data_IF_313477994135
#
_entry.id   IF_313477994135
#
_cell.length_a   1.000
_cell.length_b   1.000
_cell.length_c   1.000
_cell.angle_alpha   90.00
_cell.angle_beta   90.00
_cell.angle_gamma   90.00
#
_symmetry.space_group_name_H-M   'P 1'
#
loop_
_entity.id
_entity.type
_entity.pdbx_description
1 polymer ?
#
# COMPACT_ATOMS: atom_id res chain seq x y z
N UNK A 1 -3.39 13.38 4.92
CA UNK A 1 -4.82 12.37 5.31
C UNK A 1 -5.93 13.37 5.82
N UNK A 2 -5.46 12.96 7.78
CA UNK A 2 -6.38 13.67 8.64
C UNK A 2 -7.36 14.61 7.82
N UNK A 3 -6.91 15.58 8.02
CA UNK A 3 -7.34 16.74 7.56
C UNK A 3 -7.79 17.14 6.46
N UNK A 4 -7.64 16.46 5.05
CA UNK A 4 -8.88 16.23 3.97
C UNK A 4 -10.31 15.23 4.42
N UNK A 5 -9.83 14.19 5.17
CA UNK A 5 -11.37 13.67 5.55
C UNK A 5 -11.92 14.21 6.43
N UNK A 6 -11.71 15.08 7.56
CA UNK A 6 -12.46 15.84 8.37
C UNK A 6 -12.94 16.91 7.40
N UNK A 7 -12.17 16.93 5.82
CA UNK A 7 -12.70 18.08 5.03
C UNK A 7 -14.07 16.92 4.26
N UNK A 8 -14.04 16.21 4.57
CA UNK A 8 -14.89 15.20 3.65
C UNK A 8 -14.36 15.08 2.21
N UNK A 9 -12.62 15.24 2.13
CA UNK A 9 -12.04 14.51 0.74
C UNK A 9 -11.42 13.70 0.98
N UNK A 10 -11.96 12.91 -0.14
CA UNK A 10 -11.02 11.75 -0.58
C UNK A 10 -9.90 11.74 -1.45
N UNK A 11 -8.76 11.61 -1.90
CA UNK A 11 -7.54 12.11 -2.58
C UNK A 11 -8.02 10.79 -3.46
N UNK A 12 -7.84 9.48 -3.62
CA UNK A 12 -8.39 8.92 -4.56
C UNK A 12 -7.19 8.02 -5.07
N UNK A 13 -6.18 8.97 -5.35
CA UNK A 13 -4.61 8.91 -6.19
C UNK A 13 -3.19 9.02 -6.00
N UNK A 14 -3.40 8.78 -4.35
CA UNK A 14 -1.97 8.35 -3.94
C UNK A 14 -1.21 7.56 -4.03
N UNK A 15 -0.04 8.24 -4.32
CA UNK A 15 0.71 6.87 -4.69
C UNK A 15 2.51 8.38 -4.86
N UNK A 16 3.87 7.77 -4.83
CA UNK A 16 5.22 8.20 -4.35
C UNK A 16 5.21 9.79 -5.50
N UNK A 17 4.97 9.48 -6.58
CA UNK A 17 4.68 10.83 -7.39
C UNK A 17 4.14 11.68 -7.22
N UNK A 18 2.72 11.87 -6.35
CA UNK A 18 2.00 12.61 -5.55
C UNK A 18 2.49 13.39 -4.07
N UNK A 19 3.58 13.15 -3.78
CA UNK A 19 4.25 13.26 -2.68
C UNK A 19 5.71 13.90 -3.08
N UNK A 20 5.95 15.05 -2.97
CA UNK A 20 7.10 15.87 -3.17
C UNK A 20 7.86 16.69 -2.11
N UNK A 21 8.92 16.62 -2.06
CA UNK A 21 9.68 16.96 -1.08
C UNK A 21 9.68 18.66 -1.00
N UNK A 22 9.63 19.33 0.16
CA UNK A 22 9.46 20.64 0.23
C UNK A 22 11.24 21.39 -0.49
N UNK A 23 11.97 20.75 -0.03
CA UNK A 23 13.13 21.34 -0.77
C UNK A 23 13.72 19.91 -1.95
N UNK A 24 14.76 20.21 -2.62
CA UNK A 24 15.28 19.24 -3.56
C UNK A 24 16.90 19.16 -2.81
N UNK A 25 17.60 20.00 -2.01
CA UNK A 25 18.85 19.87 -1.29
C UNK A 25 19.12 18.55 -0.97
N UNK A 26 20.28 17.79 -0.95
CA UNK A 26 20.72 16.98 -0.32
C UNK A 26 22.18 16.95 0.30
N UNK A 27 22.50 15.68 1.25
CA UNK A 27 23.81 15.40 1.52
C UNK A 27 24.10 14.25 1.26
N UNK A 28 25.35 14.06 0.80
CA UNK A 28 26.09 13.12 -0.04
C UNK A 28 26.75 12.35 1.33
N UNK A 29 26.16 11.06 1.81
CA UNK A 29 26.65 10.07 2.73
C UNK A 29 27.23 8.94 2.23
N UNK A 30 28.99 8.82 2.85
CA UNK A 30 29.59 7.53 2.55
C UNK A 30 28.36 6.01 2.92
N UNK A 31 28.76 5.20 1.75
CA UNK A 31 28.05 4.12 1.64
C UNK A 31 28.93 2.33 1.54
N UNK A 32 29.07 2.31 2.84
CA UNK A 32 29.99 1.18 3.20
C UNK A 32 29.09 -0.08 2.52
N UNK A 33 28.41 -0.42 1.51
CA UNK A 33 28.03 -1.68 0.55
C UNK A 33 29.25 -2.34 0.07
N UNK A 34 29.83 -3.25 0.47
CA UNK A 34 30.80 -4.08 0.20
C UNK A 34 31.10 -4.01 -1.41
N UNK A 35 31.86 -3.24 -1.75
CA UNK A 35 32.63 -2.73 -2.79
C UNK A 35 34.08 -2.68 -2.53
N UNK A 36 34.75 -3.41 -3.34
CA UNK A 36 36.42 -3.65 -3.57
C UNK A 36 36.90 -2.80 -4.46
N UNK A 37 36.07 -1.34 -4.85
CA UNK A 37 36.36 -0.43 -5.49
C UNK A 37 35.59 0.73 -5.50
N UNK A 38 36.37 1.50 -4.98
CA UNK A 38 36.02 2.97 -4.55
C UNK A 38 34.96 3.41 -3.89
N UNK A 39 34.83 4.58 -2.96
CA UNK A 39 33.91 4.90 -1.71
C UNK A 39 33.14 5.22 -2.93
N UNK A 40 31.49 4.91 -2.46
CA UNK A 40 30.45 4.88 -2.98
C UNK A 40 29.45 6.39 -1.93
N UNK A 41 28.96 6.63 -2.81
CA UNK A 41 27.79 7.81 -1.98
C UNK A 41 26.58 7.34 -1.83
N UNK A 42 25.38 7.31 -1.33
CA UNK A 42 24.31 8.00 -1.46
C UNK A 42 23.59 9.16 -1.06
N UNK A 43 22.69 9.96 -1.93
CA UNK A 43 22.27 11.24 -1.14
C UNK A 43 21.34 11.59 -1.03
N UNK A 44 21.19 11.40 0.23
CA UNK A 44 19.57 11.80 1.47
C UNK A 44 18.86 12.87 1.50
N UNK A 45 17.99 12.77 1.37
CA UNK A 45 17.41 14.85 1.34
C UNK A 45 17.58 14.87 2.64
N UNK A 46 18.25 16.48 2.81
CA UNK A 46 18.27 17.34 3.69
C UNK A 46 17.20 18.00 4.85
N UNK A 47 16.21 17.38 4.21
CA UNK A 47 14.61 17.86 4.97
C UNK A 47 13.91 16.43 4.43
N UNK A 48 12.97 16.17 5.03
CA UNK A 48 12.30 15.11 5.00
C UNK A 48 10.79 15.88 4.66
N UNK A 49 10.78 16.91 5.14
CA UNK A 49 9.61 17.81 4.82
C UNK A 49 8.88 17.20 3.18
N UNK A 50 7.55 17.07 3.46
CA UNK A 50 6.80 16.78 2.17
C UNK A 50 5.38 17.34 1.89
N UNK A 51 5.10 17.70 1.05
CA UNK A 51 3.11 18.02 0.20
C UNK A 51 2.86 17.44 -0.84
N UNK A 52 1.43 16.98 -0.27
CA UNK A 52 0.45 16.24 -1.08
C UNK A 52 0.22 16.98 -2.38
N UNK A 53 0.50 16.75 -3.49
CA UNK A 53 0.26 17.27 -5.05
C UNK A 53 -0.93 16.30 -5.69
N UNK A 54 -1.80 16.87 -6.56
CA UNK A 54 -2.59 16.13 -7.82
C UNK A 54 -3.56 15.98 -6.96
N UNK A 55 -4.51 17.03 -6.78
CA UNK A 55 -5.75 17.15 -6.79
C UNK A 55 -6.77 16.44 -7.51
N UNK A 56 -6.46 16.58 -8.64
CA UNK A 56 -6.98 16.18 -9.84
C UNK A 56 -8.07 14.79 -10.11
N UNK A 57 -8.23 14.08 -9.35
CA UNK A 57 -9.24 13.09 -8.73
C UNK A 57 -9.48 12.97 -7.41
N UNK A 58 -9.56 14.12 -6.42
CA UNK A 58 -9.92 13.85 -5.32
C UNK A 58 -11.98 14.22 -5.47
N UNK A 59 -11.88 13.45 -4.62
CA UNK A 59 -13.62 12.98 -4.22
C UNK A 59 -14.06 13.66 -2.94
N UNK A 60 -15.67 13.71 -3.62
CA UNK A 60 -16.31 14.47 -1.93
C UNK A 60 -17.19 13.33 -1.58
N UNK A 61 -17.44 12.64 -0.40
CA UNK A 61 -17.72 11.55 0.25
C UNK A 61 -19.34 11.53 -0.30
N UNK A 62 -19.89 12.74 -0.63
CA UNK A 62 -21.39 12.57 -1.16
C UNK A 62 -21.72 12.50 -2.56
N UNK A 63 -21.02 12.06 -3.33
CA UNK A 63 -20.61 12.17 -4.89
C UNK A 63 -21.02 10.82 -5.45
N UNK A 64 -21.11 10.70 -6.45
CA UNK A 64 -21.14 9.32 -6.78
C UNK A 64 -19.92 8.93 -7.39
N UNK A 65 -19.12 8.43 -6.92
CA UNK A 65 -18.09 7.50 -7.16
C UNK A 65 -17.82 7.02 -8.43
N UNK A 66 -17.06 6.67 -9.30
CA UNK A 66 -16.47 6.22 -10.14
C UNK A 66 -15.99 4.95 -9.48
N UNK A 67 -16.21 3.63 -10.36
CA UNK A 67 -16.09 2.06 -9.55
C UNK A 67 -14.60 2.07 -9.63
N UNK A 68 -14.47 2.60 -10.85
CA UNK A 68 -12.67 2.56 -10.14
C UNK A 68 -11.84 3.43 -9.61
N UNK A 69 -10.90 3.71 -8.84
CA UNK A 69 -10.08 5.04 -8.50
C UNK A 69 -8.55 4.32 -8.92
N UNK A 70 -7.38 5.22 -7.96
CA UNK A 70 -6.01 4.84 -8.00
C UNK A 70 -5.52 4.18 -8.29
N UNK A 71 -4.14 4.72 -8.73
CA UNK A 71 -3.39 4.11 -9.36
C UNK A 71 -3.22 2.38 -8.83
N UNK A 72 -2.88 1.39 -9.87
CA UNK A 72 -2.71 0.31 -9.80
C UNK A 72 -2.15 -0.54 -8.62
N UNK A 73 -0.71 -0.14 -8.35
CA UNK A 73 -0.25 -0.69 -7.43
C UNK A 73 -0.46 -0.19 -5.71
N UNK A 74 -1.54 0.89 -5.84
CA UNK A 74 -1.96 1.30 -4.07
C UNK A 74 -2.99 1.29 -4.30
N UNK A 75 -4.12 0.52 -5.07
CA UNK A 75 -5.37 0.14 -5.06
C UNK A 75 -5.66 -0.38 -3.82
N UNK A 76 -6.80 -0.53 -3.43
CA UNK A 76 -7.45 -0.53 -2.25
C UNK A 76 -8.08 -2.24 -2.84
N UNK A 77 -8.29 -3.25 -1.92
CA UNK A 77 -8.93 -4.50 -2.31
C UNK A 77 -10.34 -4.42 -2.54
N UNK A 78 -11.76 -3.32 -1.40
CA UNK A 78 -12.93 -3.08 -1.81
C UNK A 78 -12.91 -2.42 -3.38
N UNK A 79 -12.21 -2.14 -3.65
CA UNK A 79 -12.07 -1.14 -5.22
C UNK A 79 -12.12 -2.56 -6.04
N UNK A 80 -11.04 -2.74 -5.69
CA UNK A 80 -10.66 -4.03 -6.86
C UNK A 80 -11.99 -5.36 -7.28
N UNK A 81 -12.33 -5.36 -5.47
CA UNK A 81 -14.11 -6.33 -5.39
C UNK A 81 -15.22 -5.40 -5.64
N UNK A 82 -14.99 -4.37 -6.43
CA UNK A 82 -16.25 -3.31 -6.33
C UNK A 82 -17.12 -3.51 -5.39
N UNK A 83 -17.09 -3.00 -3.93
CA UNK A 83 -17.57 -3.19 -2.87
C UNK A 83 -18.31 -1.95 -2.15
N UNK A 84 -17.58 -0.63 -3.26
CA UNK A 84 -17.50 0.54 -3.21
C UNK A 84 -16.18 1.25 -2.24
N UNK A 85 -16.01 2.15 -1.75
CA UNK A 85 -15.16 2.84 -1.42
C UNK A 85 -14.98 4.86 -0.22
N UNK A 86 -14.55 4.26 0.06
CA UNK A 86 -14.82 5.85 1.05
C UNK A 86 -13.14 5.85 1.73
N UNK A 87 -13.10 7.02 2.61
CA UNK A 87 -11.52 7.66 3.14
C UNK A 87 -10.60 6.43 3.61
N UNK A 88 -11.36 5.07 3.40
CA UNK A 88 -9.87 4.13 4.14
C UNK A 88 -9.38 3.90 2.83
N UNK A 89 -9.25 3.76 1.89
CA UNK A 89 -8.38 3.39 0.50
C UNK A 89 -7.86 4.38 0.64
N UNK A 90 -7.57 6.07 0.80
CA UNK A 90 -6.65 6.42 1.14
C UNK A 90 -5.53 6.09 1.52
N UNK A 91 -6.07 5.21 3.21
CA UNK A 91 -5.04 4.66 3.95
C UNK A 91 -4.59 3.36 3.88
N UNK A 92 -5.37 2.62 2.93
CA UNK A 92 -4.46 1.32 1.95
C UNK A 92 -3.34 1.92 1.47
N UNK A 93 -3.42 2.75 0.52
CA UNK A 93 -2.37 3.77 -0.39
C UNK A 93 -1.26 4.33 0.35
N UNK A 94 -1.74 4.37 1.59
CA UNK A 94 -0.06 5.39 2.31
C UNK A 94 0.19 3.88 2.74
N UNK A 95 -0.14 2.75 3.39
CA UNK A 95 0.22 1.72 3.42
C UNK A 95 1.18 0.66 3.11
N UNK A 96 0.66 1.20 1.70
CA UNK A 96 1.76 0.38 0.34
C UNK A 96 2.77 1.62 0.11
N UNK A 97 2.51 2.98 -0.05
CA UNK A 97 3.84 3.77 0.13
C UNK A 97 4.85 3.46 1.27
N UNK A 98 4.33 3.27 2.55
CA UNK A 98 5.38 3.19 3.69
C UNK A 98 5.85 2.07 3.34
N UNK A 99 5.32 0.68 3.16
CA UNK A 99 6.42 -0.49 2.52
C UNK A 99 7.21 0.06 1.41
N UNK A 100 6.96 0.77 0.50
CA UNK A 100 7.20 0.89 -0.63
C UNK A 100 8.99 1.84 -0.24
N UNK A 101 8.97 2.89 0.44
CA UNK A 101 10.18 3.75 1.48
C UNK A 101 11.03 2.85 1.66
N UNK A 102 10.46 1.79 2.72
CA UNK A 102 11.11 0.90 3.18
C UNK A 102 11.81 -0.15 2.52
N UNK A 103 11.25 -0.75 1.27
CA UNK A 103 12.38 -1.69 0.37
C UNK A 103 12.66 -1.03 -1.22
N UNK A 104 12.34 0.13 -1.25
CA UNK A 104 12.30 0.88 -2.83
C UNK A 104 11.73 0.37 -3.56
N UNK A 105 11.31 -0.59 -3.39
CA UNK A 105 10.05 -1.69 -4.67
C UNK A 105 8.33 -1.18 -4.18
N UNK A 106 7.87 -0.96 -4.98
CA UNK A 106 6.27 -0.47 -5.12
C UNK A 106 5.41 -2.54 -3.82
N UNK A 107 4.92 -2.31 -3.11
CA UNK A 107 4.26 -3.47 -2.58
C UNK A 107 3.95 -4.68 -3.32
N UNK A 108 3.01 -3.96 -4.20
CA UNK A 108 1.94 -4.99 -4.92
C UNK A 108 2.65 -4.37 -6.57
N UNK A 109 3.34 -4.63 -7.40
CA UNK A 109 3.87 -4.74 -8.87
C UNK A 109 2.86 -5.36 -9.86
N UNK A 110 2.13 -5.32 -9.88
CA UNK A 110 1.22 -5.96 -10.72
C UNK A 110 0.65 -5.08 -11.52
N UNK A 111 -0.21 -6.42 -12.88
CA UNK A 111 -0.39 -5.52 -14.22
C UNK A 111 -1.91 -6.22 -14.22
N UNK A 112 -2.75 -6.86 -13.55
CA UNK A 112 -3.84 -7.05 -13.57
C UNK A 112 -4.65 -7.57 -11.88
N UNK A 113 -5.87 -7.88 -12.15
CA UNK A 113 -6.35 -7.82 -10.27
C UNK A 113 -6.43 -9.02 -9.58
N UNK A 114 -6.70 -10.10 -10.17
CA UNK A 114 -6.71 -11.78 -9.69
C UNK A 114 -5.39 -12.00 -9.36
N UNK A 115 -4.21 -11.35 -9.65
CA UNK A 115 -2.39 -11.33 -9.43
C UNK A 115 -1.91 -10.09 -8.21
N UNK A 116 -3.08 -8.90 -8.95
CA UNK A 116 -2.87 -8.22 -7.22
C UNK A 116 -3.51 -8.88 -6.07
N UNK A 117 -5.03 -9.57 -6.21
CA UNK A 117 -5.46 -10.19 -5.01
C UNK A 117 -4.44 -11.32 -4.13
N UNK A 118 -3.70 -12.40 -5.59
CA UNK A 118 -3.05 -13.09 -4.85
C UNK A 118 -2.29 -12.37 -3.83
N UNK A 119 -1.38 -11.36 -4.91
CA UNK A 119 -0.28 -10.67 -3.98
C UNK A 119 -0.24 -10.43 -2.94
N UNK A 120 -1.68 -9.99 -2.30
CA UNK A 120 -2.33 -8.72 -1.22
C UNK A 120 -2.58 -10.82 -0.13
N UNK A 121 -2.63 -11.65 -0.79
CA UNK A 121 -2.86 -12.85 0.10
C UNK A 121 -1.66 -13.65 0.39
N UNK A 122 -0.51 -13.52 -0.64
CA UNK A 122 0.61 -13.88 -0.07
C UNK A 122 1.46 -12.95 1.27
N UNK A 123 1.35 -11.62 1.24
CA UNK A 123 1.69 -10.45 1.93
C UNK A 123 1.00 -10.57 3.38
N UNK A 124 -0.33 -10.60 3.60
CA UNK A 124 -0.90 -10.29 4.16
C UNK A 124 -1.99 -11.48 4.99
N UNK A 125 -1.84 -12.30 4.17
CA UNK A 125 -3.01 -13.40 4.48
C UNK A 125 -3.98 -13.44 3.73
N UNK A 126 -5.50 -14.30 4.14
CA UNK A 126 -6.31 -14.51 3.21
C UNK A 126 -7.21 -13.36 3.28
N UNK A 127 -7.91 -13.57 1.70
CA UNK A 127 -9.15 -12.50 2.08
C UNK A 127 -10.37 -13.11 2.92
N UNK A 128 -10.65 -11.71 3.64
CA UNK A 128 -11.86 -12.31 4.54
C UNK A 128 -12.93 -12.59 3.67
N UNK A 129 -13.62 -13.80 3.95
CA UNK A 129 -14.28 -14.74 3.42
C UNK A 129 -16.28 -13.83 2.81
N UNK A 130 -16.57 -12.83 3.68
CA UNK A 130 -17.72 -12.34 3.61
C UNK A 130 -17.32 -11.07 2.80
N UNK A 131 -16.27 -10.58 2.39
CA UNK A 131 -15.91 -9.94 1.42
C UNK A 131 -15.81 -10.19 0.23
N UNK A 132 -15.15 -11.47 -0.27
CA UNK A 132 -15.33 -12.23 -1.18
C UNK A 132 -17.27 -12.95 -1.18
N UNK A 133 -17.53 -13.10 -0.28
CA UNK A 133 -19.17 -13.48 -1.35
C UNK A 133 -19.93 -12.31 -1.81
N UNK A 134 -19.59 -10.56 -0.92
CA UNK A 134 -20.01 -9.73 -1.51
C UNK A 134 -19.47 -9.22 -2.92
N UNK A 135 -18.80 -9.75 -3.20
CA UNK A 135 -17.82 -9.37 -4.33
C UNK A 135 -18.33 -9.56 -5.21
N UNK A 136 -18.41 -8.01 -6.40
CA UNK A 136 -19.39 -7.34 -7.15
C UNK A 136 -19.42 -8.43 -8.65
N UNK A 137 -20.42 -8.98 -8.96
CA UNK A 137 -20.35 -9.18 -10.49
C UNK A 137 -19.31 -9.51 -11.06
N UNK A 138 -19.02 -8.79 -11.28
CA UNK A 138 -17.74 -8.54 -12.49
C UNK A 138 -16.39 -8.63 -11.49
N UNK A 139 -16.18 -8.98 -9.86
CA UNK A 139 -14.75 -9.43 -9.12
C UNK A 139 -15.13 -10.83 -9.24
N UNK A 140 -16.56 -11.31 -8.90
CA UNK A 140 -16.83 -12.56 -8.99
C UNK A 140 -15.93 -13.56 -9.26
N UNK A 141 -15.52 -13.69 -11.13
CA UNK A 141 -14.50 -14.25 -11.94
C UNK A 141 -13.28 -14.67 -11.33
N UNK A 142 -12.75 -14.21 -10.26
CA UNK A 142 -11.35 -14.23 -9.54
C UNK A 142 -11.22 -15.03 -8.71
N UNK A 143 -12.45 -15.91 -8.01
CA UNK A 143 -12.76 -17.05 -7.19
C UNK A 143 -13.61 -18.08 -7.53
N UNK A 144 -12.98 -19.63 -7.04
CA UNK A 144 -13.40 -20.53 -7.67
C UNK A 144 -14.07 -21.00 -6.51
N UNK A 145 -15.41 -21.42 -6.98
CA UNK A 145 -16.85 -21.66 -5.84
C UNK A 145 -17.32 -20.47 -4.77
N UNK A 146 -16.92 -19.73 -4.96
CA UNK A 146 -17.24 -18.11 -4.33
C UNK A 146 -16.43 -18.14 -2.74
N UNK A 147 -15.32 -18.99 -2.69
CA UNK A 147 -15.19 -18.93 -1.75
C UNK A 147 -12.75 -18.65 -1.63
N UNK A 148 -12.53 -19.28 -2.56
CA UNK A 148 -11.09 -19.18 -2.56
C UNK A 148 -10.75 -18.36 -3.57
N UNK A 149 -9.47 -17.92 -3.72
CA UNK A 149 -8.89 -16.97 -5.26
C UNK A 149 -8.76 -18.03 -6.38
N UNK A 150 -9.41 -17.62 -7.44
CA UNK A 150 -8.54 -18.96 -8.59
C UNK A 150 -7.43 -18.93 -8.73
N UNK A 151 -6.53 -18.97 -7.94
CA UNK A 151 -4.99 -19.07 -8.04
C UNK A 151 -4.22 -20.24 -7.52
N UNK A 152 -3.15 -20.82 -8.11
CA UNK A 152 -2.59 -20.16 -9.31
C UNK A 152 -3.12 -20.50 -10.86
N UNK A 153 -4.78 -21.20 -11.01
CA UNK A 153 -4.55 -21.79 -12.32
C UNK A 153 -5.73 -20.68 -12.89
N UNK A 154 -6.06 -19.85 -12.41
CA UNK A 154 -6.43 -18.70 -12.65
C UNK A 154 -5.18 -17.50 -13.57
N UNK A 155 -4.22 -17.78 -13.05
CA UNK A 155 -3.32 -16.55 -13.29
C UNK A 155 -2.98 -16.86 -14.83
N UNK A 156 -2.88 -15.25 -15.34
CA UNK A 156 -2.50 -14.99 -16.82
C UNK A 156 -1.17 -15.56 -17.50
N UNK A 157 -0.34 -15.88 -16.53
CA UNK A 157 0.97 -16.17 -17.34
C UNK A 157 1.86 -16.71 -15.80
N UNK A 158 3.16 -17.66 -16.10
CA UNK A 158 4.29 -18.22 -15.33
C UNK A 158 4.68 -16.77 -14.57
N UNK A 159 5.06 -16.13 -15.70
CA UNK A 159 5.79 -14.53 -14.88
C UNK A 159 4.70 -14.23 -13.72
N UNK A 160 3.67 -13.76 -14.00
CA UNK A 160 2.55 -13.80 -12.92
C UNK A 160 2.73 -14.41 -11.91
N UNK A 161 2.80 -16.36 -11.80
CA UNK A 161 2.76 -16.54 -10.82
C UNK A 161 4.31 -16.58 -10.01
N UNK A 162 5.12 -16.41 -10.71
CA UNK A 162 6.17 -15.95 -10.22
C UNK A 162 6.38 -15.06 -9.34
N UNK A 163 6.15 -13.86 -9.64
CA UNK A 163 5.63 -12.54 -9.16
C UNK A 163 5.48 -12.76 -7.76
N UNK A 164 4.09 -13.61 -7.86
CA UNK A 164 3.23 -13.43 -6.57
C UNK A 164 3.97 -14.60 -5.50
N UNK A 165 4.70 -15.77 -6.18
CA UNK A 165 5.72 -16.32 -5.07
C UNK A 165 6.66 -15.46 -4.36
N UNK A 166 7.40 -14.95 -4.93
CA UNK A 166 8.22 -14.53 -5.04
C UNK A 166 8.28 -13.60 -3.34
N UNK A 167 7.36 -12.68 -3.76
CA UNK A 167 6.71 -11.85 -2.11
C UNK A 167 6.67 -12.33 -0.82
N UNK A 168 7.45 -11.90 0.24
CA UNK A 168 7.52 -12.45 1.28
C UNK A 168 6.43 -11.94 2.05
N UNK A 169 6.32 -12.79 3.36
CA UNK A 169 5.30 -11.87 4.07
C UNK A 169 5.43 -10.20 4.68
N UNK A 170 4.14 -9.34 5.17
CA UNK A 170 4.66 -8.17 5.26
C UNK A 170 5.76 -8.21 6.14
N UNK A 171 5.71 -8.88 7.71
CA UNK A 171 6.56 -8.62 8.75
C UNK A 171 8.07 -9.57 8.36
N UNK A 172 8.16 -9.95 6.97
CA UNK A 172 9.36 -10.54 6.74
C UNK A 172 10.03 -9.59 5.77
N UNK A 173 9.01 -9.12 5.19
CA UNK A 173 9.42 -7.76 4.06
C UNK A 173 10.39 -6.64 4.92
N UNK A 174 9.05 -6.22 5.94
CA UNK A 174 9.69 -5.33 6.44
C UNK A 174 10.83 -5.22 7.36
N UNK A 175 11.23 -6.52 8.81
CA UNK A 175 12.50 -6.98 8.45
C UNK A 175 13.68 -6.94 7.82
N UNK A 176 13.60 -7.24 6.51
CA UNK A 176 14.62 -7.13 6.06
C UNK A 176 15.22 -6.23 5.85
N UNK A 177 14.70 -4.84 5.73
CA UNK A 177 14.81 -3.16 5.12
C UNK A 177 15.31 -2.47 6.53
N UNK A 178 14.66 -3.06 7.63
CA UNK A 178 14.61 -1.87 8.76
C UNK A 178 14.92 -2.34 9.79
N UNK A 179 15.53 -1.93 10.73
CA UNK A 179 16.54 -2.44 11.91
C UNK A 179 15.06 -2.93 13.07
N UNK A 180 15.22 -4.42 13.64
CA UNK A 180 14.39 -5.21 14.50
C UNK A 180 13.91 -3.91 15.42
N UNK A 181 14.30 -2.93 16.10
CA UNK A 181 13.57 -2.35 16.69
C UNK A 181 12.71 -1.57 16.60
N UNK A 182 11.98 -2.12 15.22
CA UNK A 182 10.65 -1.02 14.73
C UNK A 182 9.72 -2.23 14.65
N UNK A 183 9.39 -3.32 15.35
CA UNK A 183 7.96 -3.88 16.14
C UNK A 183 6.43 -2.68 15.56
N UNK A 184 6.50 -1.49 15.92
CA UNK A 184 5.59 -0.67 15.89
C UNK A 184 5.56 -0.39 14.93
N UNK A 185 6.55 -0.26 13.53
CA UNK A 185 6.41 0.05 12.29
C UNK A 185 5.36 -1.26 11.39
N UNK A 186 5.71 -2.29 11.68
CA UNK A 186 5.05 -3.39 12.01
C UNK A 186 3.82 -3.29 12.00
N UNK A 187 3.41 -3.11 13.67
CA UNK A 187 1.97 -3.02 13.72
C UNK A 187 1.60 -2.15 13.20
N UNK A 188 1.87 -1.03 12.83
CA UNK A 188 1.19 0.54 12.17
C UNK A 188 0.62 -0.05 10.50
N UNK A 189 1.61 -0.74 9.83
CA UNK A 189 1.37 -1.36 8.43
C UNK A 189 0.44 -2.66 8.17
N UNK A 190 0.06 -3.31 9.91
CA UNK A 190 -0.81 -3.92 9.41
C UNK A 190 -1.94 -3.27 9.88
N UNK A 191 -2.48 -2.21 10.63
CA UNK A 191 -3.34 -1.75 10.93
C UNK A 191 -3.98 -0.83 9.47
N UNK A 192 -2.70 -0.54 8.89
CA UNK A 192 -2.68 0.23 7.39
C UNK A 192 -3.17 -0.40 6.44
N UNK A 193 -2.82 -1.76 6.52
CA UNK A 193 -3.15 -2.72 5.30
C UNK A 193 -4.20 -4.32 5.63
N UNK A 194 -5.05 -3.05 7.00
CA UNK A 194 -6.32 -4.43 6.92
C UNK A 194 -7.24 -4.70 5.58
N UNK A 195 -7.80 -5.46 5.35
CA UNK A 195 -8.55 -5.75 3.73
C UNK A 195 -10.20 -4.97 4.49
N UNK A 196 -10.69 -5.51 5.19
CA UNK A 196 -11.87 -5.12 5.65
C UNK A 196 -11.62 -3.34 6.27
N UNK A 197 -12.07 -2.50 5.04
CA UNK A 197 -12.21 -0.77 5.50
C UNK A 197 -12.71 -0.32 6.68
N UNK A 198 -13.59 -1.37 6.90
CA UNK A 198 -14.42 -0.46 8.23
C UNK A 198 -13.51 -0.92 10.02
N UNK A 199 -12.63 -2.07 9.61
CA UNK A 199 -11.12 -2.47 10.62
C UNK A 199 -10.18 -1.54 10.51
N UNK A 200 -9.83 -1.22 9.49
CA UNK A 200 -8.63 -0.25 9.06
C UNK A 200 -8.52 1.13 9.83
N UNK A 201 -7.26 0.93 9.88
CA UNK A 201 -7.20 2.09 10.90
C UNK A 201 -7.27 3.65 9.83
N UNK A 202 -7.92 4.63 10.99
CA UNK A 202 -8.08 6.43 10.29
C UNK A 202 -6.84 6.74 10.06
N UNK A 203 -7.09 7.66 9.30
CA UNK A 203 -5.70 8.74 9.51
C UNK A 203 -5.56 9.46 10.95
N UNK A 204 -6.47 9.59 11.53
CA UNK A 204 -6.38 10.37 13.11
C UNK A 204 -5.99 8.73 13.83
N UNK A 205 -6.05 7.96 13.72
CA UNK A 205 -5.37 6.88 15.15
C UNK A 205 -4.18 6.34 14.08
N UNK A 206 -3.75 6.53 12.73
CA UNK A 206 -2.50 6.37 12.15
C UNK A 206 -1.47 7.55 12.96
N UNK A 207 -2.36 8.73 13.40
CA UNK A 207 -1.42 9.76 13.73
C UNK A 207 -0.59 9.23 15.32
N UNK A 208 -2.12 8.56 16.07
CA UNK A 208 -1.86 8.32 17.71
C UNK A 208 -0.87 7.21 17.54
N UNK A 209 -0.66 6.64 16.64
CA UNK A 209 0.09 5.30 17.10
C UNK A 209 1.66 4.57 17.57
N UNK A 210 1.55 4.23 18.28
CA UNK A 210 2.73 4.28 19.53
C UNK A 210 4.55 4.37 18.19
N UNK A 211 3.97 3.42 17.18
CA UNK A 211 5.07 4.48 16.34
C UNK A 211 5.57 5.47 15.75
N UNK A 212 4.60 6.62 16.13
CA UNK A 212 5.10 7.59 16.27
C UNK A 212 5.15 8.51 17.66
N UNK A 213 4.96 7.63 18.66
CA UNK A 213 5.35 8.37 20.20
C UNK A 213 6.30 8.44 20.40
N UNK A 214 7.43 7.26 20.26
CA UNK A 214 8.75 6.99 20.45
C UNK A 214 9.53 8.22 19.79
N UNK A 215 10.39 8.68 20.45
CA UNK A 215 11.39 8.99 19.66
C UNK A 215 12.53 8.76 19.24
N UNK A 216 12.86 9.18 18.16
CA UNK A 216 13.50 8.80 17.26
C UNK A 216 15.39 9.52 17.88
#
# INVERSE_FOLDING_TARGET
>A
MHYMHDLRLIHTDLKPENILLVSSEYVKVPSYKNSQDGTNFRCLPKSSAIKLIDFGSTAFENQDHSSIVSTRHYRAPEIILGLGWNYPCDIWSVGCILVELCSGEALFQTHENLEHLAMMERVLGPLPEHMIQKASPSASKYFRRGIRLNWPEGAVSRESIRAVRKLDRLKDLVSQHVEYSRTPLTDLLYGLLKFEPSERLTAREALYHPFFRSPT
#
